data_IF_154880891303
#
_entry.id   IF_154880891303
#
_cell.length_a   1.000
_cell.length_b   1.000
_cell.length_c   1.000
_cell.angle_alpha   90.00
_cell.angle_beta   90.00
_cell.angle_gamma   90.00
#
_symmetry.space_group_name_H-M   'P 1'
#
loop_
_entity.id
_entity.type
_entity.pdbx_description
1 polymer ?
#
# COMPACT_ATOMS: atom_id res chain seq x y z
N UNK A 1 9.53 -10.50 9.80
CA UNK A 1 9.25 -9.21 9.23
C UNK A 1 8.72 -8.84 7.81
N UNK A 2 9.49 -9.60 6.64
CA UNK A 2 9.05 -9.98 5.58
C UNK A 2 7.82 -10.17 5.41
N UNK A 3 7.26 -11.12 5.52
CA UNK A 3 6.02 -12.03 5.39
C UNK A 3 4.91 -10.48 5.93
N UNK A 4 5.45 -10.06 7.27
CA UNK A 4 4.08 -9.62 8.24
C UNK A 4 4.25 -7.82 7.53
N UNK A 5 4.99 -7.50 6.66
CA UNK A 5 5.27 -6.43 5.71
C UNK A 5 4.65 -6.21 4.85
N UNK A 6 4.63 -7.72 3.85
CA UNK A 6 4.10 -7.56 2.67
C UNK A 6 2.28 -8.22 3.03
N UNK A 7 2.10 -8.77 4.13
CA UNK A 7 0.59 -8.75 4.34
C UNK A 7 0.31 -6.85 4.69
N UNK A 8 0.61 -6.68 5.23
CA UNK A 8 0.06 -5.17 5.24
C UNK A 8 0.62 -4.57 4.17
N UNK A 9 1.25 -4.50 3.43
CA UNK A 9 1.17 -3.58 1.76
C UNK A 9 0.25 -3.84 1.19
N UNK A 10 -0.22 -5.49 1.24
CA UNK A 10 -1.05 -6.04 0.36
C UNK A 10 -2.92 -5.53 1.06
N UNK A 11 -2.59 -5.66 2.15
CA UNK A 11 -4.24 -5.42 2.94
C UNK A 11 -3.91 -4.12 3.57
N UNK A 12 -3.07 -3.03 3.43
CA UNK A 12 -3.60 -1.73 4.25
C UNK A 12 -2.68 -0.47 3.19
N UNK A 13 -1.74 -0.88 3.19
CA UNK A 13 -0.71 0.62 2.59
C UNK A 13 -0.76 0.41 0.74
N UNK A 14 -0.46 -0.71 0.39
CA UNK A 14 -0.15 -0.59 -1.07
C UNK A 14 1.28 0.27 -1.49
N UNK A 15 2.28 0.08 -0.73
CA UNK A 15 3.60 0.44 -0.51
C UNK A 15 4.45 -0.58 -1.36
N UNK A 16 4.30 -0.43 -2.60
CA UNK A 16 5.34 -1.22 -3.59
C UNK A 16 6.81 -0.36 -4.60
N UNK A 17 7.54 -1.03 -4.48
CA UNK A 17 9.05 0.02 -4.90
C UNK A 17 9.08 -0.76 -6.76
N UNK A 18 8.74 0.39 -7.39
CA UNK A 18 8.89 0.64 -9.07
C UNK A 18 10.01 1.36 -9.45
N UNK A 19 11.22 0.90 -10.05
CA UNK A 19 11.62 1.41 -10.95
C UNK A 19 11.22 2.30 -12.48
N UNK A 20 11.95 3.06 -12.86
CA UNK A 20 11.18 4.09 -14.15
C UNK A 20 12.62 4.42 -14.93
N UNK A 21 13.73 3.78 -14.19
CA UNK A 21 14.93 4.54 -14.74
C UNK A 21 15.76 3.77 -15.98
N UNK A 22 14.85 2.84 -16.74
CA UNK A 22 15.25 2.42 -18.31
C UNK A 22 16.64 1.58 -17.91
N UNK A 23 16.93 0.97 -19.15
CA UNK A 23 18.23 0.22 -19.67
C UNK A 23 19.33 0.43 -18.98
N UNK A 24 19.53 1.61 -19.34
CA UNK A 24 20.53 2.67 -18.83
C UNK A 24 20.95 2.85 -17.37
N UNK A 25 19.64 3.14 -16.53
CA UNK A 25 19.58 3.54 -15.04
C UNK A 25 20.46 2.90 -14.05
N UNK A 26 20.58 3.16 -13.18
CA UNK A 26 21.49 2.72 -12.21
C UNK A 26 20.45 1.54 -11.20
N UNK A 27 19.47 1.63 -11.49
CA UNK A 27 18.08 0.57 -10.88
C UNK A 27 17.91 0.07 -11.86
N UNK A 28 18.28 -0.43 -12.90
CA UNK A 28 17.54 -0.70 -14.48
C UNK A 28 16.06 -0.57 -15.22
N UNK A 29 15.75 -1.40 -16.07
CA UNK A 29 14.68 -1.58 -16.56
C UNK A 29 13.33 -1.05 -15.44
N UNK A 30 12.19 -1.46 -16.40
CA UNK A 30 11.22 -0.97 -15.57
C UNK A 30 10.68 -2.61 -14.45
N UNK A 31 10.44 -1.82 -13.04
CA UNK A 31 9.86 -3.08 -12.27
C UNK A 31 8.59 -2.91 -11.99
N UNK A 32 7.39 -3.30 -13.25
CA UNK A 32 6.07 -3.03 -12.89
C UNK A 32 5.26 -3.79 -11.55
N UNK A 33 4.43 -2.43 -11.35
CA UNK A 33 3.48 -2.52 -10.29
C UNK A 33 2.90 -4.00 -10.06
N UNK A 34 2.45 -4.79 -11.22
CA UNK A 34 1.90 -5.66 -11.95
C UNK A 34 2.81 -7.04 -10.76
N UNK A 35 4.02 -6.98 -10.68
CA UNK A 35 4.70 -7.82 -10.19
C UNK A 35 4.23 -8.27 -8.28
N UNK A 36 3.96 -7.18 -7.87
CA UNK A 36 3.55 -6.78 -6.35
C UNK A 36 2.28 -7.28 -6.49
N UNK A 37 1.13 -6.76 -6.97
CA UNK A 37 -0.55 -6.74 -7.05
C UNK A 37 -0.21 -8.61 -7.16
N UNK A 38 0.61 -9.30 -7.53
CA UNK A 38 0.59 -10.44 -8.33
C UNK A 38 0.99 -11.39 -7.26
N UNK A 39 2.23 -11.09 -6.47
CA UNK A 39 2.53 -11.01 -5.59
C UNK A 39 1.29 -11.71 -4.20
N UNK A 40 1.36 -10.20 -4.33
CA UNK A 40 -0.23 -10.27 -3.03
C UNK A 40 -1.16 -11.11 -3.61
N UNK A 41 -1.33 -11.97 -4.77
CA UNK A 41 -2.65 -13.30 -4.93
C UNK A 41 -2.19 -14.24 -4.76
N UNK A 42 -0.81 -14.15 -5.27
CA UNK A 42 -0.55 -15.98 -5.28
C UNK A 42 -0.10 -16.41 -3.96
N UNK A 43 0.53 -15.30 -2.93
CA UNK A 43 0.84 -15.32 -1.39
C UNK A 43 -0.39 -15.65 -0.54
N UNK A 44 -1.06 -14.94 -0.89
CA UNK A 44 -2.49 -14.74 0.22
C UNK A 44 -3.70 -15.45 -0.96
N UNK A 45 -3.74 -15.42 -1.63
CA UNK A 45 -5.13 -16.20 -2.48
C UNK A 45 -5.50 -15.10 -3.32
N UNK A 46 -6.72 -15.83 -4.34
CA UNK A 46 -7.14 -15.17 -5.14
C UNK A 46 -8.26 -13.68 -4.94
N UNK A 47 -8.39 -14.24 -3.69
CA UNK A 47 -8.85 -12.63 -3.20
C UNK A 47 -8.27 -10.87 -2.94
N UNK A 48 -6.69 -11.72 -3.25
CA UNK A 48 -5.93 -10.43 -2.56
C UNK A 48 -5.77 -9.60 -3.96
N UNK A 49 -6.37 -9.36 -5.07
CA UNK A 49 -6.46 -8.87 -6.26
C UNK A 49 -6.24 -7.18 -6.83
N UNK A 50 -6.02 -6.60 -7.17
CA UNK A 50 -5.60 -5.19 -7.51
C UNK A 50 -6.77 -4.14 -6.97
N UNK A 51 -8.31 -4.92 -7.44
CA UNK A 51 -9.19 -3.80 -6.72
C UNK A 51 -9.49 -4.48 -5.42
N UNK A 52 -9.25 -5.58 -4.40
CA UNK A 52 -9.20 -5.67 -3.30
C UNK A 52 -7.99 -4.40 -2.68
N UNK A 53 -6.85 -4.65 -3.03
CA UNK A 53 -5.49 -3.85 -2.63
C UNK A 53 -6.08 -2.56 -3.23
N UNK A 54 -6.80 -1.78 -3.97
CA UNK A 54 -7.50 -0.50 -4.39
C UNK A 54 -8.65 0.18 -3.04
N UNK A 55 -8.92 -1.31 -3.00
CA UNK A 55 -10.18 -1.03 -1.69
C UNK A 55 -9.74 -0.64 -0.24
N UNK A 56 -8.92 -1.51 -0.03
CA UNK A 56 -8.02 -1.55 1.18
C UNK A 56 -7.27 -0.21 1.49
N UNK A 57 -6.48 0.16 0.27
CA UNK A 57 -5.77 1.37 0.64
C UNK A 57 -6.73 2.79 1.07
N UNK A 58 -7.88 2.66 0.04
CA UNK A 58 -9.03 3.85 0.23
C UNK A 58 -9.52 3.81 1.83
N UNK A 59 -9.54 2.17 2.50
CA UNK A 59 -10.13 2.38 3.65
C UNK A 59 -9.09 2.99 4.84
N UNK A 60 -8.15 2.32 4.39
CA UNK A 60 -6.53 3.00 5.50
C UNK A 60 -7.30 4.31 5.55
N UNK A 61 -6.66 4.83 4.26
CA UNK A 61 -6.38 6.47 3.92
C UNK A 61 -7.70 7.19 4.90
N UNK A 62 -8.94 6.54 4.44
CA UNK A 62 -10.34 7.41 5.01
C UNK A 62 -9.88 7.13 6.68
N UNK A 63 -9.73 6.17 7.46
CA UNK A 63 -9.48 6.04 8.53
C UNK A 63 -8.43 6.36 9.43
N UNK A 64 -7.48 6.63 8.43
CA UNK A 64 -5.72 7.83 9.56
C UNK A 64 -6.03 9.09 8.87
N UNK A 65 -6.65 9.24 7.77
CA UNK A 65 -6.30 10.68 6.92
C UNK A 65 -5.78 10.32 6.14
N UNK A 66 -5.99 10.81 4.82
CA UNK A 66 -5.00 10.91 3.29
C UNK A 66 -4.03 12.21 3.64
N UNK A 67 -2.97 12.15 2.58
CA UNK A 67 -2.32 13.48 2.57
C UNK A 67 -3.14 14.86 2.57
N UNK A 68 -4.75 14.58 2.05
CA UNK A 68 -5.26 15.79 1.54
C UNK A 68 -6.79 15.93 2.21
N UNK A 69 -6.46 14.93 3.34
CA UNK A 69 -7.16 15.36 4.74
C UNK A 69 -6.24 16.09 5.63
N UNK A 70 -4.97 16.05 5.92
CA UNK A 70 -3.93 16.72 6.47
C UNK A 70 -3.73 17.96 7.29
N UNK A 71 -4.70 18.24 7.89
CA UNK A 71 -4.74 19.35 8.74
C UNK A 71 -3.97 19.58 10.02
N UNK A 72 -3.00 20.38 9.85
CA UNK A 72 -1.98 20.53 10.85
C UNK A 72 -2.58 20.97 12.05
N UNK A 73 -3.65 20.91 12.64
CA UNK A 73 -4.07 21.27 14.19
C UNK A 73 -4.92 19.33 15.07
N UNK A 74 -3.36 19.94 15.65
CA UNK A 74 -3.74 19.16 17.13
C UNK A 74 -4.83 17.73 17.00
N UNK A 75 -4.72 16.49 15.99
CA UNK A 75 -5.26 15.78 15.81
C UNK A 75 -4.88 14.60 17.49
N UNK A 76 -4.78 14.86 18.52
CA UNK A 76 -4.77 14.10 19.70
C UNK A 76 -6.53 14.01 19.65
N UNK A 77 -7.22 13.26 19.01
CA UNK A 77 -8.65 12.72 19.28
C UNK A 77 -8.64 11.82 20.28
N UNK A 78 -9.54 12.29 21.15
CA UNK A 78 -9.36 11.44 22.41
C UNK A 78 -10.54 10.01 21.56
N UNK A 79 -9.61 9.05 22.37
CA UNK A 79 -10.25 7.66 22.36
C UNK A 79 -11.85 8.25 22.68
N UNK A 80 -12.63 7.39 21.93
CA UNK A 80 -13.79 7.51 22.37
C UNK A 80 -14.24 6.16 23.04
N UNK A 81 -14.16 6.27 24.32
CA UNK A 81 -14.81 5.45 25.50
C UNK A 81 -15.49 4.04 25.32
N UNK A 82 -15.47 3.17 25.11
CA UNK A 82 -16.06 1.89 25.45
C UNK A 82 -16.80 2.46 26.95
#
# INVERSE_FOLDING_TARGET
GARSWTWQTCTEFGYYQTTDGGPKGIFGDVTPLSVFVNMCTDVFGKKFDANYIDAAVRATLAHYGSAEDFEVIHKYKPVQQE
#
